data_IF_384840179307
#
_entry.id   IF_384840179307
#
_cell.length_a   1.000
_cell.length_b   1.000
_cell.length_c   1.000
_cell.angle_alpha   90.00
_cell.angle_beta   90.00
_cell.angle_gamma   90.00
#
_symmetry.space_group_name_H-M   'P 1'
#
loop_
_entity.id
_entity.type
_entity.pdbx_description
1 polymer ?
#
# COMPACT_ATOMS: atom_id res chain seq x y z
N UNK A 1 -12.62 50.70 -28.29
CA UNK A 1 -11.96 49.34 -28.06
C UNK A 1 -10.66 49.31 -27.73
N UNK A 2 -10.67 49.27 -26.25
CA UNK A 2 -9.19 49.09 -25.79
C UNK A 2 -8.30 47.83 -26.30
N UNK A 3 -7.06 48.07 -26.52
CA UNK A 3 -6.08 47.25 -27.33
C UNK A 3 -5.68 46.42 -26.12
N UNK A 4 -5.49 44.89 -26.07
CA UNK A 4 -5.10 44.01 -25.03
C UNK A 4 -3.42 44.09 -25.60
N UNK A 5 -3.14 44.51 -24.44
CA UNK A 5 -1.32 44.87 -24.46
C UNK A 5 -1.23 43.50 -24.18
N UNK A 6 -0.18 42.82 -24.95
CA UNK A 6 0.25 41.18 -25.19
C UNK A 6 1.70 42.03 -23.96
N UNK A 7 1.88 41.06 -23.23
CA UNK A 7 3.26 41.18 -22.20
C UNK A 7 4.14 40.90 -23.57
N UNK A 8 5.53 41.94 -23.19
CA UNK A 8 7.14 41.73 -23.77
C UNK A 8 7.43 40.58 -24.06
N UNK A 9 8.06 40.43 -25.41
CA UNK A 9 8.39 38.86 -26.04
C UNK A 9 9.83 38.88 -24.95
N UNK A 10 10.52 39.86 -25.09
CA UNK A 10 11.44 39.58 -24.27
C UNK A 10 11.51 39.37 -22.46
N UNK A 11 10.31 39.79 -22.07
CA UNK A 11 10.17 39.23 -20.62
C UNK A 11 9.49 38.15 -20.70
N UNK A 12 9.17 37.68 -21.70
CA UNK A 12 8.61 35.55 -22.31
C UNK A 12 9.62 35.01 -22.17
N UNK A 13 10.85 35.33 -23.17
CA UNK A 13 12.20 34.93 -23.24
C UNK A 13 12.74 35.06 -21.14
N UNK A 14 12.59 35.81 -20.83
CA UNK A 14 13.32 35.68 -19.30
C UNK A 14 12.55 34.91 -18.49
N UNK A 15 11.36 34.37 -18.53
CA UNK A 15 10.37 33.36 -17.73
C UNK A 15 11.05 31.87 -18.36
N UNK A 16 11.87 31.65 -18.50
CA UNK A 16 12.41 30.49 -19.70
C UNK A 16 12.79 29.67 -17.55
N UNK A 17 11.67 28.79 -17.27
CA UNK A 17 12.42 28.03 -16.67
C UNK A 17 13.49 27.54 -15.99
N UNK A 18 14.55 28.08 -15.12
CA UNK A 18 15.66 27.72 -15.17
C UNK A 18 15.76 26.75 -13.84
N UNK A 19 14.57 25.65 -14.41
CA UNK A 19 14.93 24.18 -13.51
C UNK A 19 16.25 23.96 -13.49
N UNK A 20 17.22 24.17 -12.58
CA UNK A 20 18.77 23.73 -13.18
C UNK A 20 18.59 22.13 -12.48
N UNK A 21 17.82 21.88 -11.25
CA UNK A 21 17.27 20.31 -11.11
C UNK A 21 16.03 20.11 -10.25
N UNK A 22 15.29 19.42 -10.91
CA UNK A 22 14.02 19.39 -10.53
C UNK A 22 13.93 18.14 -10.74
N UNK A 23 14.30 16.74 -10.29
CA UNK A 23 13.59 15.35 -10.16
C UNK A 23 12.79 15.36 -9.50
N UNK A 24 11.71 15.99 -9.95
CA UNK A 24 10.34 15.23 -9.60
C UNK A 24 9.97 14.36 -10.62
N UNK A 25 10.04 12.85 -10.15
CA UNK A 25 9.50 12.13 -11.08
C UNK A 25 8.39 11.88 -10.71
N UNK A 26 7.62 12.76 -12.78
CA UNK A 26 6.30 12.38 -12.29
C UNK A 26 5.77 11.02 -12.62
N UNK A 27 6.12 10.33 -11.83
CA UNK A 27 5.33 8.78 -11.67
C UNK A 27 5.28 8.90 -9.86
N UNK A 28 5.30 9.49 -9.06
CA UNK A 28 4.83 9.19 -7.79
C UNK A 28 3.52 8.64 -7.88
N UNK A 29 2.71 9.37 -8.35
CA UNK A 29 1.00 9.37 -8.06
C UNK A 29 0.41 7.97 -8.19
N UNK A 30 1.21 7.68 -9.73
CA UNK A 30 0.44 6.22 -10.33
C UNK A 30 1.39 5.22 -9.78
N UNK A 31 2.65 5.43 -9.54
CA UNK A 31 3.38 4.38 -8.51
C UNK A 31 2.44 4.24 -7.21
N UNK A 32 2.33 5.14 -6.09
CA UNK A 32 1.75 5.24 -5.35
C UNK A 32 0.47 4.19 -5.68
N UNK A 33 -0.20 4.60 -6.27
CA UNK A 33 -1.93 4.03 -6.85
C UNK A 33 -1.51 2.79 -7.20
N UNK A 34 -0.57 2.48 -7.76
CA UNK A 34 -0.28 1.01 -8.36
C UNK A 34 -0.14 0.08 -7.44
N UNK A 35 0.83 0.47 -6.10
CA UNK A 35 1.17 -0.16 -5.30
C UNK A 35 0.77 -0.72 -4.70
N UNK A 36 -0.79 0.37 -3.98
CA UNK A 36 -1.30 -0.31 -3.02
C UNK A 36 -2.39 -1.02 -3.52
N UNK A 37 -2.91 -0.54 -5.17
CA UNK A 37 -3.68 -1.94 -5.67
C UNK A 37 -3.56 -3.42 -5.62
N UNK A 38 -2.17 -3.07 -5.87
CA UNK A 38 -1.41 -4.62 -5.64
C UNK A 38 -1.34 -5.04 -4.14
N UNK A 39 -1.41 -4.72 -3.01
CA UNK A 39 -1.43 -4.68 -1.75
C UNK A 39 -2.78 -5.21 -1.88
N UNK A 40 -3.90 -4.58 -2.17
CA UNK A 40 -4.89 -4.91 -1.61
C UNK A 40 -5.49 -6.55 -2.31
N UNK A 41 -4.93 -6.48 -3.63
CA UNK A 41 -5.08 -7.39 -4.36
C UNK A 41 -4.24 -8.96 -3.74
N UNK A 42 -3.46 -8.54 -3.32
CA UNK A 42 -2.25 -9.69 -2.28
C UNK A 42 -2.92 -9.93 -1.21
N UNK A 43 -3.40 -9.19 -0.67
CA UNK A 43 -4.44 -9.17 0.52
C UNK A 43 -5.40 -10.05 0.24
N UNK A 44 -5.98 -10.43 -0.30
CA UNK A 44 -7.02 -11.05 -0.63
C UNK A 44 -6.34 -12.76 -1.32
N UNK A 45 -5.93 -12.47 -2.19
CA UNK A 45 -4.57 -13.76 -2.57
C UNK A 45 -4.29 -14.73 -1.34
N UNK A 46 -3.95 -14.10 -0.03
CA UNK A 46 -3.76 -14.19 1.18
C UNK A 46 -4.90 -15.12 1.79
N UNK A 47 -5.97 -13.78 1.96
CA UNK A 47 -6.86 -14.63 2.73
C UNK A 47 -7.54 -16.01 1.62
N UNK A 48 -7.44 -15.50 0.55
CA UNK A 48 -8.09 -17.05 0.18
C UNK A 48 -7.12 -18.46 0.36
N UNK A 49 -5.74 -18.22 0.40
CA UNK A 49 -4.76 -19.10 0.58
C UNK A 49 -4.90 -19.60 2.35
N UNK A 50 -5.57 -18.85 3.31
CA UNK A 50 -5.59 -18.48 4.38
C UNK A 50 -7.01 -19.71 4.71
N UNK A 51 -7.79 -19.41 3.61
CA UNK A 51 -9.68 -20.13 3.64
C UNK A 51 -9.51 -21.67 2.93
N UNK A 52 -8.33 -21.94 2.26
CA UNK A 52 -8.23 -23.25 1.87
C UNK A 52 -7.58 -24.30 3.21
N UNK A 53 -6.78 -23.12 4.50
CA UNK A 53 -6.60 -24.48 5.34
C UNK A 53 -7.10 -24.30 6.35
N UNK A 54 -8.87 -23.97 6.71
CA UNK A 54 -9.60 -24.93 6.89
C UNK A 54 -10.04 -26.25 6.86
N UNK A 55 -10.16 -26.42 5.28
CA UNK A 55 -9.94 -27.90 5.35
C UNK A 55 -8.40 -29.56 5.82
N UNK A 56 -8.63 -30.13 5.90
CA UNK A 56 -7.87 -30.96 6.69
C UNK A 56 -7.69 -31.37 5.27
N UNK A 57 -7.72 -32.03 4.50
CA UNK A 57 -7.00 -32.22 3.02
C UNK A 57 -6.34 -32.00 2.72
N UNK A 58 -6.51 -30.06 2.98
CA UNK A 58 -5.27 -29.41 2.07
C UNK A 58 -3.90 -29.39 2.89
N UNK A 59 -4.11 -29.48 4.65
CA UNK A 59 -2.75 -29.96 4.87
C UNK A 59 -2.16 -31.21 5.47
N UNK A 60 -0.91 -30.67 5.90
CA UNK A 60 0.29 -31.56 6.41
C UNK A 60 0.19 -31.37 7.99
N UNK A 61 -0.24 -30.41 8.16
CA UNK A 61 -0.43 -30.67 9.68
C UNK A 61 -1.63 -30.00 10.73
N UNK A 62 -1.40 -30.18 11.79
CA UNK A 62 -2.59 -29.96 12.31
C UNK A 62 -2.98 -28.45 12.70
N UNK A 63 -4.26 -28.21 12.16
CA UNK A 63 -4.49 -26.44 12.82
C UNK A 63 -5.22 -26.80 14.11
N UNK A 64 -4.64 -25.98 15.36
CA UNK A 64 -5.26 -25.81 16.21
C UNK A 64 -6.88 -25.52 16.38
N UNK A 65 -7.96 -25.91 17.04
CA UNK A 65 -9.24 -25.47 16.99
C UNK A 65 -10.04 -23.71 17.63
N UNK A 66 -8.68 -22.99 17.63
CA UNK A 66 -9.12 -22.02 17.73
C UNK A 66 -7.34 -21.02 16.73
N UNK A 67 -7.25 -21.12 15.69
CA UNK A 67 -5.96 -20.82 15.17
C UNK A 67 -5.64 -19.77 16.07
N UNK A 68 -4.79 -19.16 16.09
CA UNK A 68 -3.90 -17.75 16.73
C UNK A 68 -3.09 -16.87 14.91
N UNK A 69 -3.23 -16.15 15.22
CA UNK A 69 -2.87 -15.54 13.54
C UNK A 69 -2.38 -14.06 14.71
N UNK A 70 -0.86 -14.26 14.13
CA UNK A 70 -0.23 -12.43 14.20
C UNK A 70 0.47 -12.52 13.04
N UNK A 71 0.57 -10.62 13.13
CA UNK A 71 1.08 -10.59 12.06
C UNK A 71 2.18 -9.70 12.65
N UNK A 72 3.98 -9.75 12.02
CA UNK A 72 4.72 -9.28 12.24
C UNK A 72 5.77 -9.11 11.04
N UNK A 73 6.93 -8.10 11.39
CA UNK A 73 7.59 -7.52 10.05
C UNK A 73 7.99 -8.59 8.87
N UNK A 74 7.92 -7.75 7.66
CA UNK A 74 7.99 -8.90 6.47
C UNK A 74 9.59 -9.72 6.75
N UNK A 75 9.57 -10.58 6.72
CA UNK A 75 10.75 -11.09 7.03
C UNK A 75 11.84 -11.56 5.44
N UNK A 76 10.56 -11.63 4.26
CA UNK A 76 11.05 -12.73 3.17
C UNK A 76 11.17 -11.34 1.91
N UNK A 77 12.30 -11.45 0.87
CA UNK A 77 12.09 -10.58 0.28
C UNK A 77 12.94 -11.04 -1.31
N UNK A 78 11.86 -10.91 -2.38
CA UNK A 78 12.49 -12.11 -4.13
C UNK A 78 13.79 -11.34 -4.59
N UNK A 79 13.88 -9.80 -3.80
CA UNK A 79 15.23 -9.17 -4.26
C UNK A 79 15.84 -8.48 -2.94
N UNK A 80 16.87 -7.56 -3.01
CA UNK A 80 17.59 -6.59 -2.40
C UNK A 80 17.62 -5.61 -3.87
N UNK A 81 17.46 -4.29 -3.32
CA UNK A 81 17.89 -2.96 -4.43
C UNK A 81 19.16 -2.21 -3.37
N UNK A 82 19.48 -1.28 -4.75
CA UNK A 82 20.59 -0.72 -3.99
C UNK A 82 20.24 0.69 -4.24
N UNK A 83 20.48 1.38 -3.13
CA UNK A 83 20.53 3.25 -3.46
C UNK A 83 20.38 3.69 -4.65
N UNK A 84 19.46 4.44 -5.01
CA UNK A 84 18.32 5.22 -3.87
C UNK A 84 17.25 4.43 -3.70
N UNK A 85 16.94 3.49 -4.65
CA UNK A 85 15.79 2.51 -4.60
C UNK A 85 16.31 1.91 -3.32
N UNK A 86 14.96 1.08 -2.84
CA UNK A 86 14.90 0.28 -1.38
C UNK A 86 13.88 -0.65 -1.82
N UNK A 87 13.65 -1.87 -1.44
CA UNK A 87 12.87 -3.00 -1.93
C UNK A 87 11.66 -2.70 -0.67
N UNK A 88 10.42 -2.19 -1.03
CA UNK A 88 8.96 -2.02 -0.14
C UNK A 88 8.33 -3.19 -0.46
N UNK A 89 7.90 -4.01 0.61
CA UNK A 89 7.07 -4.95 0.50
C UNK A 89 5.15 -4.47 0.22
N UNK A 90 5.30 -5.45 -0.28
CA UNK A 90 3.59 -5.54 -1.06
C UNK A 90 2.54 -5.36 0.17
N UNK A 91 2.79 -6.93 1.28
CA UNK A 91 2.08 -7.17 2.05
C UNK A 91 2.53 -5.97 3.39
N UNK A 92 1.57 -5.72 4.16
CA UNK A 92 1.94 -5.35 5.15
C UNK A 92 2.60 -5.57 6.42
N UNK A 93 3.21 -6.82 6.06
CA UNK A 93 3.65 -7.81 7.08
C UNK A 93 3.84 -9.21 6.85
N UNK A 94 4.55 -9.93 7.71
CA UNK A 94 4.40 -11.48 7.78
C UNK A 94 3.16 -11.79 8.82
N UNK A 95 2.27 -12.98 7.92
CA UNK A 95 1.35 -13.38 8.74
C UNK A 95 1.87 -14.46 9.43
N UNK A 96 1.35 -15.27 10.54
CA UNK A 96 1.85 -16.57 11.26
C UNK A 96 0.55 -16.75 11.57
N UNK A 97 1.04 -18.90 11.67
CA UNK A 97 -0.66 -19.37 11.98
C UNK A 97 0.18 -20.10 13.59
N UNK A 98 -0.15 -20.06 14.37
CA UNK A 98 0.10 -20.88 15.84
C UNK A 98 1.51 -20.64 15.75
N UNK A 99 2.14 -19.26 15.46
CA UNK A 99 3.17 -19.46 15.55
C UNK A 99 4.53 -19.97 14.63
N UNK A 100 3.41 -20.44 13.18
CA UNK A 100 4.62 -21.03 12.26
C UNK A 100 4.04 -20.22 10.83
N UNK A 101 4.66 -20.20 9.96
CA UNK A 101 4.59 -19.42 8.48
C UNK A 101 3.73 -20.56 8.25
N UNK A 102 2.43 -19.76 7.40
CA UNK A 102 0.81 -20.51 7.07
C UNK A 102 1.23 -21.10 5.75
N UNK A 103 2.35 -21.20 5.15
CA UNK A 103 2.72 -22.24 4.30
C UNK A 103 3.07 -23.52 4.29
N UNK A 104 3.62 -23.65 5.73
CA UNK A 104 4.15 -24.58 6.50
C UNK A 104 3.05 -26.32 6.19
N UNK A 105 1.74 -25.42 6.37
CA UNK A 105 0.86 -26.40 6.76
C UNK A 105 0.15 -27.06 5.31
N UNK A 106 0.57 -26.71 4.72
CA UNK A 106 -0.04 -27.43 2.74
C UNK A 106 0.68 -28.31 2.83
N UNK A 107 0.25 -29.25 2.25
CA UNK A 107 0.32 -30.77 1.45
C UNK A 107 1.22 -30.32 0.12
N UNK A 108 0.36 -29.51 -0.21
CA UNK A 108 0.97 -29.28 -2.12
C UNK A 108 1.76 -28.68 -2.19
N UNK A 109 3.20 -28.63 -2.78
CA UNK A 109 4.51 -28.03 -2.23
C UNK A 109 4.11 -26.54 -3.04
N UNK A 110 2.97 -26.63 -4.39
CA UNK A 110 3.28 -25.67 -5.28
C UNK A 110 2.37 -24.37 -4.41
N UNK A 111 1.21 -24.32 -4.11
CA UNK A 111 0.69 -24.11 -2.65
C UNK A 111 1.10 -23.05 -1.91
N UNK A 112 1.98 -23.99 -1.29
CA UNK A 112 3.06 -23.62 -0.32
C UNK A 112 4.15 -22.23 -0.98
N UNK A 113 4.63 -22.98 -1.73
CA UNK A 113 5.52 -21.71 -2.74
C UNK A 113 5.05 -20.78 -2.95
N UNK A 114 3.43 -20.41 -3.83
CA UNK A 114 2.72 -19.68 -3.85
C UNK A 114 2.59 -18.59 -2.78
N UNK A 115 2.23 -19.40 -2.12
CA UNK A 115 1.38 -18.27 -0.40
C UNK A 115 3.01 -17.57 -0.07
N UNK A 116 4.38 -18.49 -0.24
CA UNK A 116 5.20 -18.04 0.18
C UNK A 116 6.21 -16.76 -0.67
N UNK A 117 5.83 -17.08 -2.05
CA UNK A 117 6.22 -15.57 -2.87
C UNK A 117 5.43 -14.68 -2.62
N UNK A 118 3.94 -14.66 -2.39
CA UNK A 118 3.33 -13.53 -1.74
C UNK A 118 3.95 -12.40 -0.75
N UNK A 119 4.40 -13.23 0.29
CA UNK A 119 5.01 -12.46 1.64
C UNK A 119 6.81 -12.27 1.00
N UNK A 120 7.13 -13.09 -0.07
CA UNK A 120 8.02 -12.30 -0.37
C UNK A 120 8.28 -11.06 -1.66
N UNK A 121 7.55 -10.81 -1.85
CA UNK A 121 6.57 -9.71 -2.71
C UNK A 121 7.51 -8.12 -2.53
N UNK A 122 8.45 -7.99 -3.28
CA UNK A 122 8.51 -6.70 -3.07
C UNK A 122 8.89 -5.70 -4.40
N UNK A 123 8.54 -4.59 -4.17
CA UNK A 123 9.16 -3.66 -5.77
C UNK A 123 9.83 -2.49 -5.28
N UNK A 124 10.97 -2.56 -6.34
CA UNK A 124 11.72 -1.16 -6.40
C UNK A 124 11.09 0.39 -5.85
N UNK A 125 11.40 0.92 -4.89
CA UNK A 125 10.46 2.39 -4.43
C UNK A 125 11.56 3.42 -4.50
N UNK A 126 10.69 4.70 -4.47
CA UNK A 126 11.86 5.66 -3.24
C UNK A 126 11.68 5.17 -1.99
N UNK A 127 12.78 5.22 -1.18
CA UNK A 127 12.97 5.20 0.17
C UNK A 127 11.57 6.18 1.13
N UNK A 128 11.04 7.34 0.21
CA UNK A 128 9.69 7.40 1.14
C UNK A 128 8.66 6.54 1.16
N UNK A 129 8.32 5.80 0.15
CA UNK A 129 7.50 4.45 0.47
C UNK A 129 7.49 3.78 1.39
N UNK A 130 8.74 3.01 1.69
CA UNK A 130 9.10 2.53 3.07
C UNK A 130 8.70 3.17 4.76
N UNK A 131 8.89 4.25 4.46
CA UNK A 131 8.53 5.36 5.31
C UNK A 131 7.16 5.96 5.42
N UNK A 132 6.74 5.60 4.54
CA UNK A 132 4.99 5.36 4.68
C UNK A 132 4.06 4.00 5.06
N UNK A 133 4.48 2.98 4.61
CA UNK A 133 4.54 1.39 5.12
C UNK A 133 4.72 1.74 6.73
N UNK A 134 5.93 1.81 6.78
CA UNK A 134 6.02 1.86 8.36
C UNK A 134 5.42 2.68 9.43
N UNK A 135 5.35 3.60 8.92
CA UNK A 135 3.71 4.94 9.30
C UNK A 135 2.65 4.02 9.64
N UNK A 136 2.08 3.46 8.81
CA UNK A 136 1.20 2.57 8.66
C UNK A 136 0.80 1.77 9.69
N UNK A 137 1.99 1.02 9.07
CA UNK A 137 2.10 -0.47 10.17
C UNK A 137 2.08 0.08 11.47
N UNK A 138 2.66 1.48 11.70
CA UNK A 138 3.02 1.32 13.51
C UNK A 138 1.32 2.04 13.64
N UNK A 139 0.61 2.20 12.66
CA UNK A 139 -0.84 2.82 12.88
C UNK A 139 -1.88 1.85 13.04
N UNK A 140 -1.56 0.27 12.81
CA UNK A 140 -2.43 -0.52 12.38
C UNK A 140 -2.48 -1.42 11.54
N UNK A 141 -1.19 -0.90 10.52
CA UNK A 141 -2.18 -2.13 9.28
C UNK A 141 -2.14 -3.45 9.26
N UNK A 142 -0.56 -3.60 10.06
CA UNK A 142 -0.56 -5.18 10.14
C UNK A 142 -1.51 -5.70 10.98
N UNK A 143 -1.88 -4.64 12.18
CA UNK A 143 -3.37 -5.19 12.92
C UNK A 143 -4.55 -5.66 12.05
N UNK A 144 -4.19 -4.50 11.06
CA UNK A 144 -6.29 -5.23 10.13
C UNK A 144 -5.74 -6.22 9.33
N UNK A 145 -4.52 -6.52 9.00
CA UNK A 145 -4.58 -7.51 8.07
C UNK A 145 -4.35 -8.84 8.69
N UNK A 146 -3.76 -8.69 10.23
CA UNK A 146 -4.00 -9.75 11.03
C UNK A 146 -5.16 -9.63 11.19
N UNK A 147 -6.42 -9.20 11.65
CA UNK A 147 -7.78 -9.55 12.10
C UNK A 147 -8.48 -10.27 10.91
N UNK A 148 -8.01 -9.80 9.88
CA UNK A 148 -8.65 -10.33 8.41
C UNK A 148 -8.13 -11.60 8.39
N UNK A 149 -7.11 -11.80 8.16
CA UNK A 149 -6.07 -13.12 8.33
C UNK A 149 -7.06 -14.24 9.33
N UNK A 150 -7.14 -13.67 10.37
CA UNK A 150 -7.96 -14.59 11.80
C UNK A 150 -9.71 -14.99 11.32
N UNK A 151 -10.48 -13.79 11.00
CA UNK A 151 -11.62 -14.03 10.49
C UNK A 151 -11.61 -15.34 9.59
N UNK A 152 -10.88 -15.19 8.39
CA UNK A 152 -10.87 -16.15 7.53
C UNK A 152 -10.39 -17.29 7.45
N UNK A 153 -9.84 -17.45 8.68
CA UNK A 153 -9.16 -18.59 9.05
C UNK A 153 -10.42 -19.15 10.03
N UNK A 154 -10.81 -18.96 10.97
CA UNK A 154 -11.98 -19.00 11.95
C UNK A 154 -13.42 -19.05 11.09
N UNK A 155 -12.83 -18.86 10.37
CA UNK A 155 -14.91 -18.39 9.71
C UNK A 155 -15.52 -19.93 9.06
N UNK A 156 -16.64 -19.91 9.17
CA UNK A 156 -17.72 -21.37 9.30
C UNK A 156 -18.60 -21.03 7.74
N UNK A 157 -18.48 -19.84 7.10
CA UNK A 157 -19.83 -19.62 5.71
C UNK A 157 -18.71 -19.67 4.68
N UNK A 158 -19.19 -19.88 3.70
CA UNK A 158 -18.46 -20.95 2.27
C UNK A 158 -17.64 -19.56 2.01
N UNK A 159 -16.30 -19.87 1.12
CA UNK A 159 -14.89 -19.62 1.71
C UNK A 159 -14.91 -17.98 1.16
N UNK A 160 -16.08 -17.94 -0.26
CA UNK A 160 -16.10 -16.57 -0.54
C UNK A 160 -16.55 -15.77 0.12
N UNK A 161 -17.52 -15.92 0.65
CA UNK A 161 -17.78 -14.59 1.60
C UNK A 161 -17.52 -14.69 2.79
N UNK A 162 -16.46 -15.33 3.63
CA UNK A 162 -15.95 -15.04 4.67
C UNK A 162 -14.61 -13.86 4.24
N UNK A 163 -14.20 -14.51 2.88
CA UNK A 163 -13.52 -14.32 2.49
C UNK A 163 -13.45 -12.63 1.97
N UNK A 164 -14.95 -11.91 1.13
CA UNK A 164 -15.38 -11.41 1.02
C UNK A 164 -16.04 -10.04 1.93
N UNK A 165 -16.33 -10.56 3.26
CA UNK A 165 -16.54 -10.34 4.71
C UNK A 165 -15.30 -9.55 5.20
N UNK A 166 -14.32 -10.56 5.38
CA UNK A 166 -13.24 -10.13 6.58
C UNK A 166 -12.08 -9.08 5.37
N UNK A 167 -12.14 -9.12 4.23
CA UNK A 167 -11.93 -7.71 3.14
C UNK A 167 -12.50 -6.35 3.09
N UNK A 168 -14.22 -6.64 3.74
CA UNK A 168 -14.87 -5.45 3.11
C UNK A 168 -14.92 -4.54 5.14
N UNK A 169 -15.45 -5.46 5.83
CA UNK A 169 -15.31 -5.18 7.49
C UNK A 169 -14.33 -5.25 8.10
N UNK A 170 -12.58 -5.92 7.69
CA UNK A 170 -11.26 -5.71 8.77
C UNK A 170 -11.02 -4.92 7.88
N UNK A 171 -10.33 -5.52 6.99
CA UNK A 171 -9.26 -5.00 6.02
C UNK A 171 -9.53 -3.52 5.39
N UNK A 172 -11.10 -3.44 4.79
CA UNK A 172 -10.62 -1.76 3.90
C UNK A 172 -11.37 -0.78 5.30
N UNK A 173 -12.12 -0.94 6.93
CA UNK A 173 -11.77 0.27 7.22
C UNK A 173 -10.48 0.11 8.11
N UNK A 174 -9.95 -1.00 8.18
CA UNK A 174 -8.68 -0.80 9.40
C UNK A 174 -6.97 -0.59 8.88
N UNK A 175 -7.32 -0.54 7.12
CA UNK A 175 -6.64 0.07 6.77
C UNK A 175 -6.41 1.29 6.19
N UNK A 176 -7.80 2.13 6.15
CA UNK A 176 -7.94 3.34 5.76
C UNK A 176 -7.90 4.17 7.34
N UNK A 177 -8.24 3.49 8.54
CA UNK A 177 -8.03 4.16 9.77
C UNK A 177 -6.04 4.30 10.33
N UNK A 178 -5.65 3.01 9.76
CA UNK A 178 -4.30 3.30 9.87
C UNK A 178 -3.39 4.24 8.99
N UNK A 179 -3.81 4.45 7.35
CA UNK A 179 -3.63 5.25 6.58
C UNK A 179 -3.69 6.62 7.09
N UNK A 180 -5.16 6.88 7.73
CA UNK A 180 -5.13 8.49 8.02
C UNK A 180 -4.75 8.86 9.43
N UNK A 181 -4.13 7.86 10.24
CA UNK A 181 -3.32 7.84 11.40
C UNK A 181 -2.32 8.54 10.99
N UNK A 182 -1.63 7.75 10.25
CA UNK A 182 -0.42 7.55 9.78
C UNK A 182 -0.05 9.30 9.02
N UNK A 183 -0.90 9.14 8.22
CA UNK A 183 -1.20 10.94 7.62
C UNK A 183 -1.16 11.90 8.38
N UNK A 184 -1.95 12.01 9.78
CA UNK A 184 -2.06 12.99 10.51
C UNK A 184 -0.88 13.02 11.04
N UNK A 185 -0.11 11.67 11.72
CA UNK A 185 1.24 12.10 12.40
C UNK A 185 2.35 12.87 11.64
N UNK A 186 2.39 12.09 10.27
CA UNK A 186 3.20 12.87 9.34
C UNK A 186 2.67 14.32 9.31
N UNK A 187 1.89 15.06 9.01
CA UNK A 187 1.29 16.26 8.89
C UNK A 187 1.76 17.08 10.29
N UNK A 188 1.75 16.37 11.27
CA UNK A 188 2.28 17.27 12.31
C UNK A 188 3.86 17.81 12.47
N UNK A 189 4.57 17.22 11.26
CA UNK A 189 6.10 17.72 10.78
C UNK A 189 6.11 18.85 9.97
N UNK A 190 7.18 19.26 10.35
CA UNK A 190 7.36 20.30 8.44
C UNK A 190 7.35 19.79 7.82
N UNK A 191 6.26 20.17 6.64
CA UNK A 191 6.11 19.72 5.17
C UNK A 191 6.46 20.56 4.31
N UNK A 192 6.66 20.74 2.87
CA UNK A 192 6.50 21.59 2.12
C UNK A 192 4.61 22.68 2.17
N UNK A 193 5.25 24.33 2.35
CA UNK A 193 3.88 24.97 2.17
C UNK A 193 2.79 24.42 1.09
N UNK A 194 1.47 24.27 1.28
CA UNK A 194 0.64 23.91 0.50
C UNK A 194 0.54 25.49 -0.53
N UNK A 195 0.44 25.33 -1.95
CA UNK A 195 0.67 26.62 -2.78
C UNK A 195 -1.03 27.28 -2.85
N UNK A 196 -0.27 28.28 -2.38
CA UNK A 196 -1.66 29.70 -1.91
C UNK A 196 -1.82 30.36 -3.66
N UNK A 197 -2.80 30.73 -3.74
CA UNK A 197 -3.64 31.31 -5.23
C UNK A 197 -3.91 32.61 -5.16
N UNK A 198 -3.39 33.41 -5.76
CA UNK A 198 -4.55 34.70 -6.08
C UNK A 198 -5.50 34.72 -6.80
N UNK A 199 -6.47 35.50 -7.00
CA UNK A 199 -7.28 35.38 -7.41
C UNK A 199 -7.80 35.05 -9.30
N UNK A 200 -6.40 34.69 -9.57
CA UNK A 200 -6.21 34.53 -11.07
C UNK A 200 -5.56 32.94 -11.02
N UNK A 201 -5.39 32.82 -10.17
CA UNK A 201 -4.36 31.64 -10.18
C UNK A 201 -3.11 31.13 -10.19
N UNK A 202 -2.59 32.54 -9.62
CA UNK A 202 -1.01 32.41 -9.56
C UNK A 202 -0.54 31.59 -8.07
N UNK A 203 0.57 31.11 -8.36
CA UNK A 203 1.21 30.49 -6.94
C UNK A 203 1.44 31.91 -6.19
N UNK A 204 0.91 32.55 -5.11
CA UNK A 204 1.70 33.82 -4.67
C UNK A 204 2.83 33.07 -3.40
N UNK A 205 3.24 32.22 -3.07
CA UNK A 205 4.07 31.52 -2.27
C UNK A 205 5.12 30.96 -2.89
N UNK A 206 5.58 31.20 -3.97
CA UNK A 206 6.68 29.90 -4.78
C UNK A 206 7.81 29.95 -4.26
N UNK A 207 8.54 31.59 -3.44
CA UNK A 207 9.58 31.69 -2.96
C UNK A 207 9.43 30.24 -2.16
N UNK A 208 8.66 30.61 -0.79
CA UNK A 208 8.88 29.81 0.30
C UNK A 208 8.52 28.23 0.03
N UNK A 209 7.90 27.97 -1.14
CA UNK A 209 8.01 26.75 -1.51
C UNK A 209 9.57 26.12 -2.30
N UNK A 210 10.19 26.81 -3.00
CA UNK A 210 11.43 26.62 -3.31
C UNK A 210 12.28 26.63 -1.80
N UNK A 211 12.39 27.69 -1.23
CA UNK A 211 13.18 27.52 -0.28
C UNK A 211 13.20 25.96 0.82
N UNK A 212 11.81 25.39 0.49
CA UNK A 212 11.89 24.38 1.10
C UNK A 212 12.86 23.27 1.24
N UNK A 213 13.33 22.68 2.07
CA UNK A 213 14.54 21.62 2.21
C UNK A 213 14.03 20.14 1.68
N UNK A 214 14.99 19.63 1.62
CA UNK A 214 14.70 18.20 1.28
C UNK A 214 14.24 17.26 2.24
N UNK A 215 13.95 17.43 3.41
CA UNK A 215 12.99 16.85 4.57
C UNK A 215 11.83 17.49 4.80
N UNK A 216 11.23 18.46 4.14
CA UNK A 216 10.04 18.81 4.24
C UNK A 216 9.61 18.19 2.86
N UNK A 217 10.32 18.12 1.40
CA UNK A 217 9.92 17.50 0.36
C UNK A 217 9.41 15.95 0.57
N UNK A 218 10.52 15.47 1.20
CA UNK A 218 10.35 14.19 1.89
C UNK A 218 8.80 14.08 2.63
N UNK A 219 8.95 14.77 3.72
CA UNK A 219 7.24 14.70 4.85
C UNK A 219 6.39 14.52 3.57
N UNK A 220 6.50 15.81 2.82
CA UNK A 220 5.34 16.05 1.74
C UNK A 220 5.09 14.83 1.20
N UNK A 221 6.16 14.39 0.09
CA UNK A 221 5.82 13.03 -0.45
C UNK A 221 4.79 11.72 0.51
N UNK A 222 5.46 11.24 1.15
CA UNK A 222 5.30 10.61 2.23
C UNK A 222 3.13 10.68 2.79
N UNK A 223 3.11 12.04 2.50
CA UNK A 223 2.09 12.10 2.57
C UNK A 223 0.85 11.84 1.64
N UNK A 224 1.45 12.00 0.79
CA UNK A 224 1.10 12.26 -0.78
C UNK A 224 0.91 10.88 -1.30
N UNK A 225 1.57 9.80 -0.88
CA UNK A 225 1.99 8.20 -0.69
C UNK A 225 0.44 8.29 0.28
N UNK A 226 0.38 8.13 0.98
CA UNK A 226 -0.76 7.61 2.30
C UNK A 226 -2.31 7.94 1.66
N UNK A 227 -1.97 9.08 1.37
CA UNK A 227 -3.74 9.98 0.78
C UNK A 227 -3.52 8.63 -0.68
N UNK A 228 -2.81 8.79 -1.22
CA UNK A 228 -3.32 7.72 -2.60
C UNK A 228 -3.34 6.11 -1.93
N UNK A 229 -2.90 5.98 -0.75
CA UNK A 229 -2.98 4.20 -0.30
C UNK A 229 -4.49 4.28 0.26
N UNK A 230 -4.85 5.84 1.12
CA UNK A 230 -5.95 5.66 1.53
C UNK A 230 -7.48 5.29 0.06
N UNK A 231 -6.63 6.17 -0.77
CA UNK A 231 -8.05 6.63 -1.56
C UNK A 231 -8.21 4.85 -2.79
N UNK A 232 -6.89 4.37 -2.65
CA UNK A 232 -7.09 3.29 -3.28
C UNK A 232 -8.25 1.73 -2.91
N UNK A 233 -8.46 2.44 -1.85
CA UNK A 233 -9.31 1.46 -1.06
C UNK A 233 -10.96 1.30 -1.46
N UNK A 234 -10.95 2.32 -2.04
CA UNK A 234 -12.46 2.57 -2.42
C UNK A 234 -12.62 1.91 -4.07
N UNK A 235 -11.92 1.42 -4.81
CA UNK A 235 -11.66 0.37 -5.61
C UNK A 235 -11.35 -1.41 -5.25
N UNK A 236 -12.33 -2.12 -5.92
CA UNK A 236 -12.84 -3.10 -5.23
C UNK A 236 -11.04 -4.03 -6.35
N UNK A 237 -10.64 -4.76 -5.08
CA UNK A 237 -9.32 -5.49 -5.77
C UNK A 237 -10.14 -6.51 -6.86
N UNK A 238 -9.68 -6.48 -8.12
CA UNK A 238 -9.86 -7.45 -9.02
C UNK A 238 -9.90 -9.19 -8.53
N UNK A 239 -8.89 -9.38 -7.55
CA UNK A 239 -8.70 -10.85 -6.96
C UNK A 239 -10.26 -11.26 -5.88
N UNK A 240 -11.04 -10.32 -6.10
CA UNK A 240 -12.30 -10.11 -4.72
C UNK A 240 -13.64 -10.24 -5.76
N UNK A 241 -13.36 -10.57 -7.15
CA UNK A 241 -14.54 -10.95 -8.11
C UNK A 241 -14.19 -12.47 -7.79
N UNK A 242 -15.94 -13.07 -8.14
CA UNK A 242 -16.13 -14.49 -7.77
C UNK A 242 -15.59 -15.68 -8.48
N UNK A 243 -15.09 -15.23 -9.84
CA UNK A 243 -14.42 -16.10 -10.62
C UNK A 243 -13.02 -16.02 -10.42
N UNK A 244 -12.15 -14.85 -10.07
CA UNK A 244 -10.76 -14.65 -9.67
C UNK A 244 -10.75 -15.38 -8.24
N UNK A 245 -11.40 -15.30 -7.25
CA UNK A 245 -11.36 -16.43 -5.79
C UNK A 245 -11.28 -17.57 -6.53
N UNK A 246 -11.80 -18.35 -7.79
CA UNK A 246 -12.06 -19.24 -8.00
C UNK A 246 -11.24 -20.01 -8.19
N UNK A 247 -10.11 -19.31 -9.13
CA UNK A 247 -8.96 -19.54 -9.61
C UNK A 247 -8.12 -19.93 -8.54
N UNK A 248 -8.03 -19.03 -8.02
CA UNK A 248 -7.00 -19.34 -6.70
C UNK A 248 -7.32 -20.07 -5.46
N UNK A 249 -8.54 -20.65 -5.44
CA UNK A 249 -8.89 -21.56 -5.00
C UNK A 249 -9.08 -22.93 -5.38
N UNK A 250 -8.81 -22.88 -6.96
CA UNK A 250 -8.84 -24.17 -7.31
C UNK A 250 -10.02 -24.98 -8.07
N UNK A 251 -10.97 -24.25 -8.13
CA UNK A 251 -12.37 -24.34 -7.95
C UNK A 251 -13.37 -23.53 -9.01
N UNK A 252 -12.56 -24.60 -10.35
CA UNK A 252 -12.98 -24.28 -12.03
C UNK A 252 -14.14 -25.57 -12.45
#
# INVERSE_FOLDING_TARGET
MAMRRVPDREAAKAARFTHQTVEHFGSDPQLAKSHAETRNGHVVKVLCWLALLRDAQNRSLALSPLPRVTCEEARWQHFRERRPRQAAHVLPGQVMVDGRYPWLYFKDITRARTLQSLFAEVRALPANFNKADSAAENKGLTEAFRAAAEYVLRGHAPLRQDIAEAYRTLWVPGARAAYAAAEEQKRSRPSVPSPVYDIERNIVNLEEIAEAGQSQWDVHDQIRILMRYEASLDEVPPELQPHKMDEILGRS
#
